data_IF_491060350762
#
_entry.id   IF_491060350762
#
_cell.length_a   1.000
_cell.length_b   1.000
_cell.length_c   1.000
_cell.angle_alpha   90.00
_cell.angle_beta   90.00
_cell.angle_gamma   90.00
#
_symmetry.space_group_name_H-M   'P 1'
#
loop_
_entity.id
_entity.type
_entity.pdbx_description
1 polymer ?
#
# COMPACT_ATOMS: atom_id res chain seq x y z
N UNK A 1 11.37 16.90 4.11
CA UNK A 1 12.29 16.85 2.64
C UNK A 1 11.47 16.09 1.90
N UNK A 2 11.35 17.28 0.56
CA UNK A 2 10.79 16.34 -0.76
C UNK A 2 11.98 16.88 -1.63
N UNK A 3 12.54 15.92 -2.37
CA UNK A 3 13.98 16.23 -3.10
C UNK A 3 14.85 17.25 -2.78
N UNK A 4 15.46 16.73 -1.26
CA UNK A 4 16.33 17.62 -0.82
C UNK A 4 15.85 19.03 -0.53
N UNK A 5 14.79 19.23 -0.79
CA UNK A 5 14.06 20.86 -0.14
C UNK A 5 13.36 20.81 1.17
N UNK A 6 12.89 21.53 2.45
CA UNK A 6 12.36 21.58 3.13
C UNK A 6 10.70 21.86 2.98
N UNK A 7 10.06 21.12 2.94
CA UNK A 7 8.46 22.05 2.62
C UNK A 7 7.56 22.49 3.72
N UNK A 8 8.63 23.06 4.81
CA UNK A 8 8.24 23.83 5.66
C UNK A 8 9.06 25.13 5.68
N UNK A 9 9.98 25.37 4.70
CA UNK A 9 10.47 26.65 4.77
C UNK A 9 9.53 27.59 4.02
N UNK A 10 9.43 28.96 4.41
CA UNK A 10 8.83 29.98 4.17
C UNK A 10 9.17 29.77 2.35
N UNK A 11 7.99 30.38 2.10
CA UNK A 11 7.52 30.39 0.62
C UNK A 11 7.21 29.23 -0.37
N UNK A 12 7.87 27.66 0.06
CA UNK A 12 7.29 26.53 -0.40
C UNK A 12 6.64 26.17 -0.97
N UNK A 13 6.17 26.13 -2.01
CA UNK A 13 4.87 25.63 -3.02
C UNK A 13 4.42 24.66 -2.79
N UNK A 14 3.41 24.40 -1.62
CA UNK A 14 2.64 23.11 -1.59
C UNK A 14 1.55 22.76 -2.30
N UNK A 15 1.22 23.62 -3.33
CA UNK A 15 0.10 23.54 -4.16
C UNK A 15 1.00 22.70 -5.63
N UNK A 16 2.50 22.56 -5.87
CA UNK A 16 3.51 21.70 -6.46
C UNK A 16 3.13 20.78 -6.09
N UNK A 17 3.51 20.72 -4.38
CA UNK A 17 3.78 19.37 -3.55
C UNK A 17 2.49 17.87 -3.67
N UNK A 18 1.55 19.55 -3.54
CA UNK A 18 0.15 18.55 -3.85
C UNK A 18 0.37 17.59 -5.06
N UNK A 19 0.29 18.17 -6.05
CA UNK A 19 -0.01 17.36 -7.63
C UNK A 19 1.28 16.38 -7.86
N UNK A 20 2.90 16.27 -6.81
CA UNK A 20 3.33 15.26 -6.75
C UNK A 20 3.20 14.27 -5.93
N UNK A 21 2.36 14.60 -4.48
CA UNK A 21 2.36 13.38 -3.51
C UNK A 21 1.12 13.38 -3.45
N UNK A 22 0.30 12.24 -3.67
CA UNK A 22 -1.12 11.65 -3.47
C UNK A 22 -1.27 11.01 -2.16
N UNK A 23 -2.05 11.52 -1.92
CA UNK A 23 -2.32 10.91 -0.30
C UNK A 23 -4.23 10.10 -0.56
N UNK A 24 -3.81 8.92 0.00
CA UNK A 24 -5.21 8.33 -0.09
C UNK A 24 -5.35 7.86 1.63
N UNK A 25 -6.71 8.23 2.34
CA UNK A 25 -6.75 8.86 3.84
C UNK A 25 -7.61 6.90 4.20
N UNK A 26 -7.66 6.98 5.26
CA UNK A 26 -8.05 5.88 5.48
C UNK A 26 -9.90 5.88 5.35
N UNK A 27 -10.26 5.02 5.23
CA UNK A 27 -11.51 4.75 4.67
C UNK A 27 -12.14 6.21 3.60
N UNK A 28 -11.41 5.70 2.29
CA UNK A 28 -11.26 6.74 1.40
C UNK A 28 -12.73 7.06 0.35
N UNK A 29 -13.62 5.57 0.30
CA UNK A 29 -14.90 5.55 -0.04
C UNK A 29 -15.35 7.00 0.39
N UNK A 30 -15.32 7.25 1.83
CA UNK A 30 -16.24 8.61 2.19
C UNK A 30 -15.68 10.48 1.80
N UNK A 31 -14.69 10.06 0.74
CA UNK A 31 -14.47 10.99 0.22
C UNK A 31 -14.58 11.16 -1.30
N UNK A 32 -15.91 10.44 -1.94
CA UNK A 32 -16.57 10.36 -2.88
C UNK A 32 -17.87 11.28 -2.67
N UNK A 33 -17.53 12.09 -3.93
CA UNK A 33 -18.79 13.38 -3.73
C UNK A 33 -19.78 13.34 -5.06
N UNK A 34 -18.92 13.24 -6.35
CA UNK A 34 -19.72 13.18 -7.01
C UNK A 34 -20.85 12.78 -7.93
N UNK A 35 -21.98 12.73 -8.92
CA UNK A 35 -22.72 12.26 -9.50
C UNK A 35 -21.96 11.17 -10.08
N UNK A 36 -21.03 10.77 -10.32
CA UNK A 36 -20.86 9.54 -11.42
C UNK A 36 -19.17 9.17 -10.78
N UNK A 37 -18.80 7.86 -10.96
CA UNK A 37 -17.62 7.19 -10.39
C UNK A 37 -16.62 8.17 -11.64
N UNK A 38 -16.60 8.27 -12.94
CA UNK A 38 -16.00 9.09 -14.10
C UNK A 38 -15.63 10.16 -13.68
N UNK A 39 -16.69 11.13 -13.29
CA UNK A 39 -16.56 12.73 -12.95
C UNK A 39 -15.70 12.70 -11.31
N UNK A 40 -15.84 11.85 -10.84
CA UNK A 40 -15.28 12.38 -10.01
C UNK A 40 -13.48 12.28 -9.38
N UNK A 41 -13.35 10.93 -10.46
CA UNK A 41 -12.57 10.86 -10.54
C UNK A 41 -11.60 11.92 -11.34
N UNK A 42 -11.97 12.49 -12.03
CA UNK A 42 -11.63 13.70 -13.35
C UNK A 42 -11.70 15.07 -12.21
N UNK A 43 -12.21 15.09 -10.81
CA UNK A 43 -11.98 16.48 -10.08
C UNK A 43 -10.71 16.45 -9.97
N UNK A 44 -9.23 15.53 -9.56
CA UNK A 44 -8.42 15.71 -9.10
C UNK A 44 -7.51 16.62 -10.54
N UNK A 45 -7.25 15.84 -11.63
CA UNK A 45 -6.73 16.71 -12.45
C UNK A 45 -7.63 17.94 -13.34
N UNK A 46 -8.74 17.89 -13.28
CA UNK A 46 -9.67 19.54 -13.19
C UNK A 46 -8.58 20.79 -12.47
N UNK A 47 -8.64 19.75 -11.52
CA UNK A 47 -8.45 20.80 -10.20
C UNK A 47 -6.55 21.62 -10.40
N UNK A 48 -6.02 20.47 -11.45
CA UNK A 48 -4.94 20.92 -11.82
C UNK A 48 -4.55 21.74 -12.90
N UNK A 49 -5.39 22.20 -13.97
CA UNK A 49 -6.12 23.13 -15.04
C UNK A 49 -5.65 22.81 -15.93
N UNK A 50 -5.56 21.24 -16.36
CA UNK A 50 -5.63 20.80 -17.78
C UNK A 50 -6.59 20.77 -18.41
N UNK A 51 -6.18 19.87 -19.87
CA UNK A 51 -7.70 20.51 -20.92
C UNK A 51 -8.49 19.17 -20.37
N UNK A 52 -9.54 19.24 -21.68
CA UNK A 52 -10.57 18.59 -20.77
C UNK A 52 -10.10 17.24 -21.51
N UNK A 53 -9.84 16.95 -22.38
CA UNK A 53 -9.38 15.72 -23.63
C UNK A 53 -7.98 15.29 -22.19
N UNK A 54 -7.07 15.87 -22.01
CA UNK A 54 -6.54 15.19 -20.49
C UNK A 54 -7.13 14.88 -19.67
N UNK A 55 -7.71 15.36 -19.07
CA UNK A 55 -8.74 15.65 -17.75
C UNK A 55 -8.89 13.77 -17.99
N UNK A 56 -9.85 13.87 -18.68
CA UNK A 56 -10.77 12.46 -19.38
C UNK A 56 -9.83 11.32 -19.49
N UNK A 57 -8.25 11.42 -20.23
CA UNK A 57 -7.84 10.52 -20.91
C UNK A 57 -6.84 9.89 -19.20
N UNK A 58 -6.52 10.68 -18.62
CA UNK A 58 -6.04 10.39 -17.35
C UNK A 58 -7.39 9.64 -16.22
N UNK A 59 -8.19 10.20 -16.38
CA UNK A 59 -9.67 9.29 -15.53
C UNK A 59 -9.36 8.04 -16.36
N UNK A 60 -9.78 7.86 -17.17
CA UNK A 60 -9.80 6.49 -17.72
C UNK A 60 -8.65 5.52 -18.19
N UNK A 61 -7.48 6.49 -17.66
CA UNK A 61 -5.93 4.78 -17.43
C UNK A 61 -6.09 4.79 -16.20
N UNK A 62 -6.49 5.65 -15.13
CA UNK A 62 -6.46 5.50 -13.24
C UNK A 62 -7.71 4.39 -13.18
N UNK A 63 -8.94 4.67 -14.11
CA UNK A 63 -9.60 3.91 -13.55
C UNK A 63 -9.18 2.10 -14.13
N UNK A 64 -8.67 1.96 -14.87
CA UNK A 64 -8.40 0.76 -16.16
C UNK A 64 -6.84 -0.10 -15.04
N UNK A 65 -6.24 0.95 -14.27
CA UNK A 65 -5.32 1.08 -13.01
C UNK A 65 -6.28 0.12 -12.14
N UNK A 66 -7.22 0.40 -11.69
CA UNK A 66 -7.45 -0.04 -10.20
C UNK A 66 -8.73 -1.23 -11.07
N UNK A 67 -8.79 -1.73 -12.23
CA UNK A 67 -9.22 -2.34 -12.50
C UNK A 67 -10.67 -2.60 -12.21
N UNK A 68 -11.31 -1.33 -12.49
CA UNK A 68 -12.59 -1.17 -12.40
C UNK A 68 -13.30 -1.26 -13.58
N UNK A 69 -14.49 -1.72 -13.86
CA UNK A 69 -15.25 -1.79 -14.84
C UNK A 69 -16.14 -1.37 -15.68
N UNK A 70 -15.42 -0.87 -16.56
CA UNK A 70 -16.01 0.08 -17.47
C UNK A 70 -17.87 0.63 -17.22
N UNK A 71 -18.80 -0.15 -17.07
CA UNK A 71 -19.97 -0.46 -17.26
C UNK A 71 -20.40 0.40 -15.64
N UNK A 72 -19.34 0.77 -14.58
CA UNK A 72 -19.78 1.27 -13.23
C UNK A 72 -19.50 2.75 -13.55
N UNK A 73 -18.75 3.06 -14.53
CA UNK A 73 -17.63 4.99 -15.03
C UNK A 73 -19.20 5.46 -14.55
N UNK A 74 -20.13 5.23 -15.26
CA UNK A 74 -21.05 6.15 -14.90
C UNK A 74 -22.36 6.08 -14.00
N UNK A 75 -22.19 5.16 -13.10
CA UNK A 75 -22.62 5.01 -11.95
C UNK A 75 -22.60 6.20 -10.88
N UNK A 76 -23.10 6.31 -10.27
CA UNK A 76 -23.26 6.39 -8.76
C UNK A 76 -22.29 5.99 -7.81
N UNK A 77 -21.04 6.60 -7.32
CA UNK A 77 -20.29 6.36 -6.63
C UNK A 77 -20.82 5.72 -5.41
N UNK A 78 -22.33 6.20 -5.15
CA UNK A 78 -22.86 5.28 -3.75
C UNK A 78 -23.84 4.27 -4.05
N UNK A 79 -24.06 3.60 -5.31
CA UNK A 79 -24.52 2.57 -5.36
C UNK A 79 -23.19 1.47 -5.63
N UNK A 80 -22.04 2.04 -5.50
CA UNK A 80 -20.43 0.63 -5.63
C UNK A 80 -20.71 0.02 -4.04
N UNK A 81 -20.05 -0.81 -4.20
CA UNK A 81 -19.83 -1.92 -3.09
C UNK A 81 -18.61 -1.51 -2.68
N UNK A 82 -18.02 -1.36 -1.33
CA UNK A 82 -17.38 -0.40 -0.31
C UNK A 82 -15.48 -0.81 -0.75
N UNK A 83 -15.40 -2.29 -1.60
CA UNK A 83 -14.03 -2.21 -2.44
C UNK A 83 -13.77 -1.20 -3.58
N UNK A 84 -15.30 -1.50 -4.34
CA UNK A 84 -15.07 -0.69 -5.70
C UNK A 84 -14.88 0.75 -5.26
N UNK A 85 -15.53 1.47 -4.12
CA UNK A 85 -15.62 2.96 -3.59
C UNK A 85 -13.99 3.16 -3.63
N UNK A 86 -13.33 2.18 -2.95
CA UNK A 86 -12.34 2.24 -2.77
C UNK A 86 -11.29 2.29 -3.78
N UNK A 87 -11.41 1.76 -4.66
CA UNK A 87 -11.11 1.35 -6.12
C UNK A 87 -10.91 3.00 -6.88
N UNK A 88 -12.31 3.20 -6.88
CA UNK A 88 -12.55 4.56 -7.12
C UNK A 88 -11.88 5.87 -6.51
N UNK A 89 -11.96 5.95 -5.36
CA UNK A 89 -11.08 6.89 -4.46
C UNK A 89 -9.69 6.83 -4.46
N UNK A 90 -8.80 5.94 -4.76
CA UNK A 90 -7.65 5.46 -5.49
C UNK A 90 -7.41 6.09 -6.99
N UNK A 91 -8.43 5.64 -7.89
CA UNK A 91 -7.92 6.31 -9.21
C UNK A 91 -7.93 7.47 -9.14
N UNK A 92 -9.13 8.27 -8.20
CA UNK A 92 -9.32 9.46 -8.20
C UNK A 92 -7.46 10.34 -7.77
N UNK A 93 -6.71 9.84 -7.26
CA UNK A 93 -5.37 10.39 -6.57
C UNK A 93 -4.71 10.00 -7.98
N UNK A 94 -4.71 8.66 -7.84
CA UNK A 94 -3.86 8.27 -9.09
C UNK A 94 -3.66 9.48 -10.53
N UNK A 95 -5.16 9.48 -11.05
CA UNK A 95 -5.15 10.96 -12.21
C UNK A 95 -4.47 11.58 -12.22
N UNK A 96 -4.28 12.00 -10.84
CA UNK A 96 -3.12 13.21 -10.69
C UNK A 96 -2.10 12.72 -11.29
N UNK A 97 -1.48 11.77 -11.82
CA UNK A 97 0.06 11.42 -11.55
C UNK A 97 0.67 11.71 -10.80
N UNK A 98 0.67 11.33 -9.32
CA UNK A 98 1.98 11.67 -8.71
C UNK A 98 3.12 10.81 -8.67
N UNK A 99 4.03 11.30 -8.03
CA UNK A 99 5.74 11.15 -8.24
C UNK A 99 5.58 9.59 -7.15
N UNK A 100 4.98 10.19 -5.90
CA UNK A 100 4.77 9.52 -4.52
C UNK A 100 3.38 9.14 -4.13
N UNK A 101 3.01 7.76 -3.85
CA UNK A 101 1.50 7.73 -3.35
C UNK A 101 1.47 7.35 -1.91
N UNK A 102 0.84 8.05 -0.87
CA UNK A 102 0.87 7.66 0.77
C UNK A 102 -0.72 7.61 0.52
N UNK A 103 -0.83 5.99 0.97
CA UNK A 103 -2.00 5.03 1.21
C UNK A 103 -1.70 5.06 2.87
N UNK A 104 -2.92 5.47 3.67
CA UNK A 104 -3.04 5.30 4.87
C UNK A 104 -4.41 4.61 5.20
N UNK A 105 -3.64 3.37 5.88
CA UNK A 105 -4.42 1.69 6.25
C UNK A 105 -5.79 1.17 4.47
N UNK A 106 -5.05 1.56 3.45
CA UNK A 106 -5.78 1.17 2.75
C UNK A 106 -6.86 -0.07 2.11
N UNK A 107 -6.36 -0.82 3.31
CA UNK A 107 -7.35 -2.19 3.29
C UNK A 107 -8.17 -2.25 4.56
N UNK A 108 -8.72 -1.59 5.46
CA UNK A 108 -9.17 -1.17 6.91
C UNK A 108 -10.76 -1.48 6.07
N UNK A 109 -11.04 -2.70 6.94
CA UNK A 109 -12.41 -3.49 6.50
C UNK A 109 -12.74 -3.94 5.37
N UNK A 110 -11.71 -4.23 4.57
CA UNK A 110 -12.30 -4.99 3.45
C UNK A 110 -12.06 -6.37 4.28
N UNK A 111 -12.63 -7.84 3.57
CA UNK A 111 -12.73 -8.86 3.52
C UNK A 111 -11.24 -9.49 3.38
N UNK A 112 -10.53 -10.25 3.56
CA UNK A 112 -9.22 -10.99 3.22
C UNK A 112 -8.88 -10.93 1.67
N UNK A 113 -9.85 -11.27 0.73
CA UNK A 113 -10.16 -11.29 -0.56
C UNK A 113 -9.85 -9.82 -0.66
N UNK A 114 -10.67 -9.06 -0.27
CA UNK A 114 -10.64 -7.41 -1.16
C UNK A 114 -9.21 -6.97 -0.95
N UNK A 115 -9.10 -7.15 0.34
CA UNK A 115 -7.33 -6.79 0.99
C UNK A 115 -6.26 -7.01 0.04
N UNK A 116 -6.14 -8.54 -0.18
CA UNK A 116 -5.38 -9.07 -1.18
C UNK A 116 -5.11 -8.53 -2.75
N UNK A 117 -6.60 -8.37 -3.30
CA UNK A 117 -6.64 -7.66 -4.34
C UNK A 117 -5.95 -6.40 -4.71
N UNK A 118 -6.65 -4.70 -3.45
CA UNK A 118 -6.11 -4.25 -3.73
C UNK A 118 -4.36 -3.87 -3.13
N UNK A 119 -3.56 -4.60 -2.89
CA UNK A 119 -2.24 -4.58 -2.09
C UNK A 119 -1.72 -5.25 -3.65
N UNK A 120 -2.19 -6.43 -3.99
CA UNK A 120 -1.43 -6.69 -5.16
C UNK A 120 -1.61 -5.87 -6.45
N UNK A 121 -2.94 -4.86 -6.25
CA UNK A 121 -3.36 -3.92 -7.11
C UNK A 121 -2.03 -2.72 -6.95
N UNK A 122 -1.94 -2.37 -5.66
CA UNK A 122 -0.81 -1.24 -5.20
C UNK A 122 0.81 -1.59 -5.75
N UNK A 123 0.81 -2.52 -5.64
CA UNK A 123 2.04 -3.37 -5.79
C UNK A 123 2.39 -3.58 -7.27
N UNK A 124 1.42 -3.78 -8.13
CA UNK A 124 1.32 -3.78 -9.70
C UNK A 124 1.72 -2.09 -10.00
N UNK A 125 1.06 -1.23 -9.46
CA UNK A 125 1.47 0.27 -10.09
C UNK A 125 2.85 0.44 -9.29
N UNK A 126 3.60 0.01 -8.19
CA UNK A 126 4.77 0.48 -7.84
C UNK A 126 6.06 0.02 -8.70
N UNK A 127 5.60 -1.55 -9.19
CA UNK A 127 6.46 -2.06 -10.33
C UNK A 127 6.71 -1.65 -11.42
N UNK A 128 5.08 -1.32 -12.25
CA UNK A 128 4.85 -0.97 -13.58
C UNK A 128 5.32 0.22 -14.02
N UNK A 129 4.81 1.40 -12.70
CA UNK A 129 5.19 3.26 -13.46
C UNK A 129 6.11 3.27 -12.30
N UNK A 130 7.01 2.51 -11.20
CA UNK A 130 7.94 3.07 -10.59
C UNK A 130 7.89 4.14 -9.68
N UNK A 131 6.78 4.09 -9.65
CA UNK A 131 5.93 5.11 -8.25
C UNK A 131 6.69 4.89 -6.68
N UNK A 132 6.82 5.46 -6.41
CA UNK A 132 7.21 5.46 -4.68
C UNK A 132 5.84 5.28 -4.13
N UNK A 133 6.02 4.30 -3.24
CA UNK A 133 4.60 4.09 -2.45
C UNK A 133 5.10 3.99 -1.09
N UNK A 134 3.95 4.74 -0.29
CA UNK A 134 4.22 4.73 1.33
C UNK A 134 3.18 4.27 1.66
N UNK A 135 3.02 2.63 2.31
CA UNK A 135 2.32 1.96 2.74
C UNK A 135 2.49 2.63 4.54
N UNK A 136 1.27 3.30 5.32
CA UNK A 136 0.65 3.01 6.51
C UNK A 136 -0.39 1.67 6.48
N UNK A 137 0.40 0.98 7.82
CA UNK A 137 -0.54 -0.25 8.02
C UNK A 137 -0.08 -0.84 9.33
N UNK A 138 -0.84 -1.30 9.96
CA UNK A 138 -0.90 -2.33 11.58
C UNK A 138 -0.90 -3.43 11.12
N UNK A 139 -1.06 -4.30 9.42
CA UNK A 139 -0.87 -5.63 9.50
C UNK A 139 0.44 -5.80 9.14
N UNK A 140 1.35 -6.91 10.19
CA UNK A 140 2.84 -6.84 9.88
C UNK A 140 2.61 -8.05 8.80
N UNK A 141 1.58 -9.29 8.46
CA UNK A 141 1.62 -9.69 7.22
C UNK A 141 1.78 -9.05 5.69
N UNK A 142 1.09 -7.76 5.85
CA UNK A 142 1.35 -7.03 4.58
C UNK A 142 2.41 -6.34 4.33
N UNK A 143 2.98 -5.72 4.91
CA UNK A 143 4.38 -5.13 5.27
C UNK A 143 5.61 -5.94 5.00
N UNK A 144 5.41 -7.02 5.54
CA UNK A 144 6.33 -8.52 5.62
C UNK A 144 6.19 -9.11 3.78
N UNK A 145 5.22 -8.80 3.46
CA UNK A 145 4.65 -9.35 1.94
C UNK A 145 5.09 -8.34 0.77
N UNK A 146 4.71 -7.31 1.48
CA UNK A 146 4.69 -6.15 -0.03
C UNK A 146 5.63 -5.14 0.15
N UNK A 147 6.35 -4.84 1.58
CA UNK A 147 7.26 -3.56 1.73
C UNK A 147 8.68 -4.12 1.53
N UNK A 148 9.06 -3.41 0.85
CA UNK A 148 10.80 -3.36 0.49
C UNK A 148 11.34 -2.78 1.30
N UNK A 149 10.86 -1.80 2.55
CA UNK A 149 11.38 -1.11 3.55
C UNK A 149 10.63 -0.73 4.53
N UNK A 150 10.98 -0.90 5.83
CA UNK A 150 10.23 -0.47 6.96
C UNK A 150 10.94 0.77 7.54
N UNK A 151 9.52 1.52 8.15
CA UNK A 151 9.92 2.45 8.91
C UNK A 151 9.48 2.72 10.12
N UNK A 152 9.84 2.08 11.28
CA UNK A 152 8.77 1.77 12.45
C UNK A 152 9.06 2.92 13.23
N UNK A 153 8.23 3.67 13.90
CA UNK A 153 7.71 4.94 14.51
C UNK A 153 7.21 4.86 15.83
N UNK A 154 8.03 5.10 16.97
CA UNK A 154 6.94 5.31 18.28
C UNK A 154 7.48 6.47 18.96
N UNK A 155 6.33 6.74 19.36
CA UNK A 155 6.60 8.27 20.15
C UNK A 155 6.92 9.65 19.35
N UNK A 156 7.17 9.70 18.32
CA UNK A 156 7.12 10.83 17.35
C UNK A 156 8.59 10.62 16.75
N UNK A 157 9.56 9.24 17.40
CA UNK A 157 10.72 9.12 17.12
C UNK A 157 10.62 7.66 15.81
N UNK A 158 11.98 7.65 14.76
CA UNK A 158 12.02 6.82 13.95
C UNK A 158 12.86 5.65 14.68
N UNK A 159 12.40 4.40 15.22
CA UNK A 159 13.66 3.54 16.07
C UNK A 159 14.41 2.54 14.77
N UNK A 160 13.26 1.72 13.54
CA UNK A 160 13.82 1.43 12.68
C UNK A 160 14.15 2.00 11.54
N UNK A 161 14.75 1.22 10.50
CA UNK A 161 14.64 2.16 9.13
C UNK A 161 15.78 0.71 8.56
N UNK A 162 14.78 -0.04 7.75
CA UNK A 162 15.63 -1.14 7.21
C UNK A 162 14.17 -1.82 6.44
N UNK A 163 14.97 -3.34 5.70
CA UNK A 163 14.29 -4.03 5.37
C UNK A 163 13.80 -5.02 6.30
N UNK A 164 12.55 -5.60 5.74
CA UNK A 164 11.29 -6.62 6.22
C UNK A 164 11.98 -7.53 7.32
N UNK A 165 13.07 -8.15 6.74
CA UNK A 165 14.26 -9.11 7.57
C UNK A 165 14.65 -8.59 8.58
N UNK A 166 15.30 -7.62 8.11
CA UNK A 166 16.46 -7.15 9.32
C UNK A 166 15.18 -6.61 10.34
N UNK A 167 14.17 -5.49 10.06
CA UNK A 167 13.20 -5.39 11.16
C UNK A 167 12.38 -6.17 11.96
N UNK A 168 12.03 -7.30 11.22
CA UNK A 168 11.36 -8.74 12.29
C UNK A 168 12.15 -9.48 13.06
N UNK A 169 13.59 -9.81 12.25
CA UNK A 169 14.48 -10.02 13.84
C UNK A 169 14.59 -9.49 15.08
N UNK A 170 14.07 -8.16 15.11
CA UNK A 170 14.21 -7.05 16.48
C UNK A 170 12.18 -7.61 17.20
N UNK A 171 11.40 -8.53 16.70
CA UNK A 171 10.02 -8.79 17.28
C UNK A 171 10.03 -8.52 18.60
N UNK A 172 10.84 -8.95 19.76
CA UNK A 172 10.60 -8.62 21.06
C UNK A 172 11.10 -7.16 21.44
N UNK A 173 11.91 -6.41 20.39
CA UNK A 173 11.64 -5.36 20.70
C UNK A 173 10.59 -4.25 20.42
N UNK A 174 10.01 -4.90 18.80
CA UNK A 174 8.72 -4.12 18.54
C UNK A 174 7.60 -4.73 19.44
N UNK A 175 7.56 -5.75 20.23
CA UNK A 175 6.86 -6.74 20.76
C UNK A 175 6.58 -5.72 22.44
N UNK A 176 7.54 -4.85 22.76
CA UNK A 176 7.96 -3.80 23.76
C UNK A 176 7.27 -2.61 23.65
N UNK A 177 7.16 -2.25 21.95
CA UNK A 177 6.82 -0.50 21.63
C UNK A 177 4.92 -1.18 21.67
N UNK A 178 5.14 -2.43 21.71
CA UNK A 178 3.09 -2.95 21.41
C UNK A 178 2.69 -3.25 19.93
N UNK A 179 4.14 -3.51 19.64
CA UNK A 179 3.60 -3.63 18.16
C UNK A 179 3.79 -5.43 17.71
N UNK A 180 3.36 -6.05 16.71
CA UNK A 180 3.83 -7.53 16.52
C UNK A 180 4.82 -7.87 16.09
N UNK A 181 4.99 -8.99 15.38
CA UNK A 181 5.86 -9.48 14.02
C UNK A 181 4.66 -10.20 13.58
N UNK A 182 4.81 -10.69 12.28
CA UNK A 182 4.68 -11.60 11.47
C UNK A 182 4.13 -13.31 11.98
N UNK A 183 2.91 -13.82 12.19
CA UNK A 183 2.66 -15.06 13.39
C UNK A 183 3.85 -15.85 12.79
N UNK A 184 4.16 -15.88 11.91
CA UNK A 184 5.21 -17.06 11.23
C UNK A 184 6.77 -17.02 11.34
N UNK A 185 6.79 -15.31 12.08
CA UNK A 185 7.88 -15.16 12.97
C UNK A 185 8.39 -15.95 14.27
N UNK A 186 7.08 -15.97 14.98
CA UNK A 186 7.29 -16.47 15.94
C UNK A 186 7.37 -18.19 15.98
N UNK A 187 7.05 -18.29 14.91
CA UNK A 187 6.64 -19.86 14.95
C UNK A 187 8.15 -20.54 14.64
N UNK A 188 8.73 -19.61 13.45
CA UNK A 188 10.35 -20.15 13.09
C UNK A 188 11.33 -19.97 13.96
N UNK A 189 11.50 -18.85 15.07
CA UNK A 189 11.77 -18.80 16.19
C UNK A 189 11.40 -20.15 17.10
N UNK A 190 10.33 -20.23 17.29
CA UNK A 190 10.27 -21.55 18.18
C UNK A 190 10.58 -23.07 17.72
N UNK A 191 10.53 -22.92 16.32
CA UNK A 191 10.94 -24.31 15.75
C UNK A 191 12.56 -24.17 15.93
N UNK A 192 13.48 -23.31 15.66
CA UNK A 192 14.93 -23.11 15.68
C UNK A 192 14.77 -23.13 17.20
N UNK A 193 14.18 -22.66 18.54
CA UNK A 193 14.89 -22.64 20.26
C UNK A 193 14.25 -24.15 20.07
N UNK A 194 13.79 -25.31 19.22
CA UNK A 194 13.32 -26.80 19.69
C UNK A 194 14.68 -27.28 18.93
N UNK A 195 15.17 -26.51 18.25
CA UNK A 195 16.61 -27.46 17.62
C UNK A 195 15.98 -27.73 16.19
N UNK A 196 15.02 -26.87 15.42
CA UNK A 196 15.08 -27.22 13.76
C UNK A 196 16.35 -26.48 13.32
N UNK A 197 17.01 -26.99 11.87
CA UNK A 197 18.06 -26.01 11.59
C UNK A 197 16.94 -25.29 10.32
N UNK A 198 16.50 -24.06 10.72
CA UNK A 198 15.79 -23.42 10.06
C UNK A 198 16.14 -21.93 10.23
N UNK A 199 15.98 -21.19 8.56
CA UNK A 199 16.50 -20.32 8.97
C UNK A 199 15.76 -18.95 10.09
N UNK A 200 16.39 -18.09 10.67
CA UNK A 200 15.65 -17.19 11.53
C UNK A 200 15.11 -15.89 10.54
N UNK A 201 14.93 -15.58 9.71
CA UNK A 201 15.03 -14.50 8.80
C UNK A 201 13.40 -14.41 7.90
N UNK A 202 13.00 -15.68 8.26
CA UNK A 202 11.60 -15.75 7.36
C UNK A 202 10.46 -14.83 7.88
N UNK A 203 9.96 -14.15 6.76
CA UNK A 203 9.30 -13.34 7.34
C UNK A 203 7.21 -13.50 6.89
N UNK A 204 7.46 -14.29 5.72
CA UNK A 204 6.26 -14.77 5.00
C UNK A 204 5.28 -16.22 5.47
N UNK A 205 4.67 -16.71 4.92
CA UNK A 205 3.96 -18.03 5.16
C UNK A 205 4.62 -18.91 3.85
N UNK A 206 5.07 -18.04 3.05
CA UNK A 206 5.21 -19.13 2.00
C UNK A 206 6.68 -19.26 1.68
N UNK A 207 7.74 -18.12 2.51
CA UNK A 207 9.15 -18.74 2.59
C UNK A 207 9.38 -19.63 3.54
N UNK A 208 8.39 -19.86 4.84
CA UNK A 208 8.54 -21.07 5.79
C UNK A 208 7.78 -22.63 5.22
N UNK A 209 6.88 -22.16 4.13
CA UNK A 209 6.58 -23.71 4.18
C UNK A 209 7.70 -23.75 3.14
N UNK A 210 8.04 -23.29 1.98
CA UNK A 210 9.42 -23.58 1.03
C UNK A 210 10.43 -24.02 2.45
N UNK A 211 11.07 -23.35 3.50
CA UNK A 211 11.87 -23.46 4.25
C UNK A 211 11.41 -25.40 4.61
N UNK A 212 10.65 -25.37 5.38
CA UNK A 212 9.96 -26.82 5.98
C UNK A 212 10.16 -27.60 4.84
N UNK A 213 9.32 -27.95 3.78
CA UNK A 213 9.32 -28.79 2.81
C UNK A 213 11.20 -28.92 2.28
N UNK A 214 12.24 -28.37 2.33
CA UNK A 214 13.47 -28.34 1.93
C UNK A 214 13.69 -29.23 2.69
N UNK A 215 14.17 -28.95 4.39
CA UNK A 215 14.29 -29.77 5.44
C UNK A 215 13.86 -31.22 5.54
N UNK A 216 12.43 -30.92 4.97
CA UNK A 216 11.99 -32.56 4.75
C UNK A 216 12.21 -33.39 3.75
N UNK A 217 12.53 -33.33 2.63
CA UNK A 217 13.63 -33.65 1.75
C UNK A 217 12.41 -33.66 0.15
N UNK A 218 11.31 -32.49 0.44
CA UNK A 218 9.96 -32.80 -0.32
C UNK A 218 9.80 -31.60 -1.09
N UNK A 219 10.84 -31.11 -1.53
CA UNK A 219 11.20 -29.99 -3.12
C UNK A 219 10.10 -30.31 -3.80
N UNK A 220 9.49 -29.31 -4.09
CA UNK A 220 8.19 -29.39 -5.09
C UNK A 220 9.02 -29.53 -6.61
N UNK A 221 9.20 -30.84 -7.74
CA UNK A 221 9.79 -30.66 -7.97
C UNK A 221 9.00 -29.59 -9.48
N UNK A 222 9.69 -28.93 -10.00
CA UNK A 222 9.00 -28.03 -11.33
C UNK A 222 8.06 -28.69 -11.88
#
# INVERSE_FOLDING_TARGET
YYNGENIYQDGYDMKKLRTRVGLVFQYPEHQLFEVDVFSDVCFGPKNQGLSKEEVEARAREALIQVGLDEKLWQQSPFELSGGQKRRVAIAGVLAMHPEVLILDEPTAGLDPKGRDEILDEISALHREHHMTIVLVSHSMEDIARYADRIMVMNHGEKIFDAPPKEVFRHYKELEAMGLAAPQITYIVHGLKEHGVPIADDITTVTEARNAILHLLGKDERP
#
